data_IF_256046841564
#
_entry.id   IF_256046841564
#
_cell.length_a   1.000
_cell.length_b   1.000
_cell.length_c   1.000
_cell.angle_alpha   90.00
_cell.angle_beta   90.00
_cell.angle_gamma   90.00
#
_symmetry.space_group_name_H-M   'P 1'
#
loop_
_entity.id
_entity.type
_entity.pdbx_description
1 polymer ?
#
# COMPACT_ATOMS: atom_id res chain seq x y z
N UNK A 1 17.47 -2.69 -9.40
CA UNK A 1 16.61 -2.34 -8.45
C UNK A 1 15.90 -2.65 -7.45
N UNK A 2 15.48 -1.60 -7.02
CA UNK A 2 14.62 -1.87 -5.41
C UNK A 2 13.54 -0.87 -5.25
N UNK A 3 12.36 -1.60 -5.37
CA UNK A 3 10.81 -1.46 -4.73
C UNK A 3 11.19 -0.25 -3.69
N UNK A 4 10.30 0.19 -3.28
CA UNK A 4 10.15 1.42 -1.77
C UNK A 4 9.08 0.41 -1.28
N UNK A 5 9.12 -0.18 -0.56
CA UNK A 5 8.07 -0.83 0.90
C UNK A 5 8.27 -0.59 2.14
N UNK A 6 7.38 -0.21 2.29
CA UNK A 6 7.27 0.22 3.84
C UNK A 6 6.79 -0.95 4.51
N UNK A 7 6.65 -2.15 4.14
CA UNK A 7 5.68 -3.25 4.59
C UNK A 7 7.28 -4.10 5.80
N UNK A 8 6.41 -4.67 6.81
CA UNK A 8 7.01 -6.03 7.26
C UNK A 8 7.33 -7.07 6.68
N UNK A 9 8.66 -7.65 6.53
CA UNK A 9 8.63 -8.82 5.89
C UNK A 9 8.36 -9.94 6.70
N UNK A 10 7.97 -11.04 6.03
CA UNK A 10 7.24 -11.90 7.24
C UNK A 10 6.82 -13.58 6.06
N UNK A 11 7.32 -14.23 6.51
CA UNK A 11 7.77 -15.02 5.38
C UNK A 11 6.52 -16.27 5.19
N UNK A 12 5.61 -16.26 6.01
CA UNK A 12 4.16 -16.90 5.93
C UNK A 12 3.42 -16.15 5.46
N UNK A 13 3.23 -14.68 5.39
CA UNK A 13 2.36 -14.00 5.19
C UNK A 13 2.69 -13.62 4.03
N UNK A 14 4.11 -13.62 3.69
CA UNK A 14 4.58 -12.93 2.17
C UNK A 14 4.25 -14.36 1.25
N UNK A 15 4.30 -16.01 2.10
CA UNK A 15 3.86 -16.76 1.14
C UNK A 15 2.68 -17.17 0.88
N UNK A 16 1.71 -16.56 1.56
CA UNK A 16 0.13 -16.82 1.53
C UNK A 16 -0.32 -16.05 0.71
N UNK A 17 0.19 -14.69 0.35
CA UNK A 17 -0.40 -13.27 -0.16
C UNK A 17 0.11 -14.19 -1.74
N UNK A 18 1.63 -14.54 -1.89
CA UNK A 18 2.07 -15.08 -3.44
C UNK A 18 1.09 -16.26 -4.09
N UNK A 19 1.14 -17.74 -2.63
CA UNK A 19 -0.25 -18.61 -3.04
C UNK A 19 -1.39 -18.14 -3.28
N UNK A 20 -1.72 -17.11 -3.06
CA UNK A 20 -3.67 -16.40 -2.88
C UNK A 20 -3.90 -15.43 -4.28
N UNK A 21 -2.30 -15.26 -4.98
CA UNK A 21 -2.58 -13.86 -5.60
C UNK A 21 -3.18 -12.55 -5.26
N UNK A 22 -2.79 -12.55 -3.70
CA UNK A 22 -2.86 -11.06 -3.47
C UNK A 22 -2.00 -10.47 -3.27
N UNK A 23 -1.87 -9.11 -4.14
CA UNK A 23 -1.23 -8.17 -4.61
C UNK A 23 -1.59 -6.94 -3.47
N UNK A 24 0.22 -6.18 -3.52
CA UNK A 24 -0.41 -5.10 -2.78
C UNK A 24 0.19 -3.57 -3.70
N UNK A 25 -0.54 -2.51 -3.61
CA UNK A 25 0.30 -1.05 -3.50
C UNK A 25 0.29 -0.26 -2.71
N UNK A 26 1.69 0.63 -3.07
CA UNK A 26 2.62 0.98 -1.71
C UNK A 26 1.78 2.55 -1.65
N UNK A 27 1.46 3.22 -2.93
CA UNK A 27 0.80 4.49 -3.10
C UNK A 27 -0.20 4.86 -3.46
N UNK A 28 -1.45 4.73 -2.81
CA UNK A 28 -3.05 5.15 -3.57
C UNK A 28 -2.93 6.68 -3.29
N UNK A 29 -2.66 7.82 -4.22
CA UNK A 29 -2.74 8.90 -4.27
C UNK A 29 -4.56 9.41 -3.92
N UNK A 30 -4.83 10.64 -3.16
CA UNK A 30 -5.91 11.31 -2.91
C UNK A 30 -5.90 12.53 -2.81
N UNK A 31 -7.31 13.35 -3.23
CA UNK A 31 -7.13 14.36 -2.85
C UNK A 31 -8.57 14.98 -2.77
N UNK A 32 -8.80 15.30 -1.30
CA UNK A 32 -9.87 15.01 -0.25
C UNK A 32 -10.44 13.76 -0.25
N UNK A 33 -11.36 13.58 -0.84
CA UNK A 33 -12.34 12.32 -1.18
C UNK A 33 -12.13 11.44 -2.17
N UNK A 34 -11.49 11.95 -3.31
CA UNK A 34 -11.24 11.57 -4.56
C UNK A 34 -9.93 11.02 -4.76
N UNK A 35 -9.51 9.61 -5.13
CA UNK A 35 -8.39 9.01 -5.50
C UNK A 35 -7.75 9.57 -6.81
N UNK A 36 -6.60 9.95 -7.15
CA UNK A 36 -5.92 10.73 -8.22
C UNK A 36 -4.99 9.89 -8.74
N UNK A 37 -4.48 9.04 -8.23
CA UNK A 37 -3.32 7.65 -8.90
C UNK A 37 -2.47 7.25 -8.11
N UNK A 38 -2.63 6.03 -8.90
CA UNK A 38 -1.76 4.57 -8.00
C UNK A 38 0.00 5.10 -7.84
N UNK A 39 0.99 5.08 -7.48
CA UNK A 39 2.24 4.98 -7.69
C UNK A 39 3.00 3.59 -7.34
N UNK A 40 3.94 3.58 -7.87
CA UNK A 40 5.29 2.57 -7.49
C UNK A 40 6.35 3.54 -7.34
N UNK A 41 7.35 3.30 -5.97
CA UNK A 41 8.71 4.27 -6.32
C UNK A 41 9.57 3.06 -6.32
N UNK A 42 10.24 3.24 -6.90
CA UNK A 42 11.89 2.45 -7.87
C UNK A 42 13.28 2.83 -7.59
N UNK A 43 14.31 2.50 -6.66
CA UNK A 43 15.63 2.77 -6.55
C UNK A 43 16.47 1.90 -7.92
N UNK A 44 17.45 2.66 -8.70
CA UNK A 44 18.14 2.16 -9.70
C UNK A 44 19.29 2.61 -9.30
N UNK A 45 20.57 1.62 -9.48
CA UNK A 45 22.11 1.70 -9.38
C UNK A 45 22.82 3.34 -9.97
N UNK A 46 23.62 3.70 -9.20
CA UNK A 46 24.09 4.86 -10.07
C UNK A 46 24.82 4.36 -11.52
N UNK A 47 24.68 5.55 -12.58
CA UNK A 47 25.43 5.11 -14.09
C UNK A 47 24.55 3.91 -14.34
N UNK A 48 23.24 3.29 -14.16
CA UNK A 48 22.29 2.91 -14.97
C UNK A 48 20.79 3.44 -15.29
N UNK A 49 20.44 3.49 -16.34
CA UNK A 49 19.23 3.03 -16.46
C UNK A 49 18.11 2.78 -15.53
N UNK A 50 16.86 3.31 -15.84
CA UNK A 50 15.73 2.25 -15.21
C UNK A 50 15.64 1.48 -16.34
N UNK A 51 15.19 -0.04 -15.92
CA UNK A 51 14.73 -1.26 -17.07
C UNK A 51 13.40 -1.69 -16.44
N UNK A 52 12.84 -1.26 -17.49
CA UNK A 52 11.09 -2.01 -16.86
C UNK A 52 11.02 -3.53 -17.38
N UNK A 53 12.06 -4.23 -18.02
CA UNK A 53 12.18 -5.49 -18.46
C UNK A 53 12.53 -6.49 -17.35
N UNK A 54 12.73 -5.59 -16.11
CA UNK A 54 13.14 -6.49 -14.80
C UNK A 54 12.02 -6.53 -13.53
N UNK A 55 10.92 -5.79 -14.13
CA UNK A 55 9.87 -5.79 -13.64
C UNK A 55 9.22 -6.93 -13.33
N UNK A 56 7.94 -7.22 -12.19
CA UNK A 56 7.49 -8.38 -11.94
C UNK A 56 5.92 -8.22 -12.85
N UNK A 57 5.78 -8.30 -14.21
CA UNK A 57 4.64 -8.32 -14.65
C UNK A 57 3.35 -8.86 -14.17
N UNK A 58 3.33 -9.56 -13.61
CA UNK A 58 1.80 -10.18 -13.03
C UNK A 58 1.55 -9.49 -11.77
N UNK A 59 2.52 -8.69 -11.19
CA UNK A 59 2.35 -7.42 -9.51
C UNK A 59 1.60 -6.49 -10.61
N UNK A 60 2.56 -5.82 -11.42
CA UNK A 60 2.54 -4.35 -12.23
C UNK A 60 0.86 -4.51 -12.85
N UNK A 61 0.60 -5.59 -13.81
CA UNK A 61 -0.74 -5.70 -14.42
C UNK A 61 -1.72 -5.41 -13.21
N UNK A 62 -1.25 -6.34 -12.12
CA UNK A 62 -2.67 -6.22 -11.46
C UNK A 62 -2.38 -4.70 -10.67
N UNK A 63 -1.68 -4.20 -10.12
CA UNK A 63 -1.77 -2.52 -9.73
C UNK A 63 -2.48 -2.16 -10.71
N UNK A 64 -2.31 -2.15 -12.11
CA UNK A 64 -2.30 -1.07 -13.03
C UNK A 64 -4.40 -1.48 -13.21
N UNK A 65 -4.42 -2.98 -13.22
CA UNK A 65 -5.86 -2.70 -13.16
C UNK A 65 -6.71 -2.49 -12.07
N UNK A 66 -5.87 -2.59 -10.83
CA UNK A 66 -6.34 -1.72 -10.02
C UNK A 66 -7.02 -0.50 -10.07
N UNK A 67 -5.94 -0.06 -10.50
CA UNK A 67 -6.26 1.67 -10.73
C UNK A 67 -6.69 2.06 -11.84
N UNK A 68 -7.10 0.94 -13.14
CA UNK A 68 -7.75 0.99 -13.60
C UNK A 68 -9.54 1.22 -13.53
N UNK A 69 -9.57 0.16 -12.70
CA UNK A 69 -10.94 -0.16 -12.11
C UNK A 69 -11.39 1.26 -11.56
N UNK A 70 -10.49 1.66 -10.80
CA UNK A 70 -10.58 2.75 -9.77
C UNK A 70 -10.81 4.26 -11.06
N UNK A 71 -10.71 3.86 -11.88
CA UNK A 71 -10.68 4.88 -13.01
C UNK A 71 -9.53 5.98 -12.78
N UNK A 72 -8.40 5.70 -12.45
CA UNK A 72 -7.29 6.69 -12.35
C UNK A 72 -6.08 6.37 -12.81
N UNK A 73 -4.88 7.00 -13.12
CA UNK A 73 -3.66 6.69 -13.63
C UNK A 73 -2.90 5.92 -12.90
N UNK A 74 -1.99 4.79 -13.12
CA UNK A 74 -1.01 3.89 -12.51
C UNK A 74 0.13 4.85 -13.24
N UNK A 75 1.29 4.72 -12.02
CA UNK A 75 2.74 5.50 -12.57
C UNK A 75 3.81 4.48 -11.51
N UNK A 76 5.24 4.67 -12.31
CA UNK A 76 6.14 4.26 -11.76
C UNK A 76 7.21 5.31 -11.93
N UNK A 77 7.64 5.99 -10.47
CA UNK A 77 8.70 6.57 -10.43
C UNK A 77 9.76 5.96 -9.69
N UNK A 78 10.89 6.00 -11.05
CA UNK A 78 12.43 5.63 -11.14
C UNK A 78 13.04 6.77 -10.50
N UNK A 79 14.01 6.32 -9.49
CA UNK A 79 15.26 7.28 -8.86
C UNK A 79 16.82 6.86 -9.33
N UNK A 80 17.59 7.16 -9.55
CA UNK A 80 18.89 7.03 -9.65
C UNK A 80 19.54 6.63 -8.44
N UNK A 81 19.93 6.02 -7.51
CA UNK A 81 20.74 5.99 -6.15
C UNK A 81 21.98 7.22 -6.54
N UNK A 82 21.39 8.07 -5.34
CA UNK A 82 21.75 9.57 -5.13
C UNK A 82 21.66 11.19 -5.93
N UNK A 83 20.67 10.50 -7.01
CA UNK A 83 20.05 11.78 -7.75
C UNK A 83 19.17 12.11 -7.01
N UNK A 84 18.58 13.24 -7.33
CA UNK A 84 17.41 13.99 -6.74
C UNK A 84 16.62 14.68 -7.92
N UNK A 85 16.66 13.11 -9.35
CA UNK A 85 15.77 13.55 -10.59
C UNK A 85 14.77 12.06 -10.41
N UNK A 86 13.86 12.66 -10.45
CA UNK A 86 12.54 11.64 -10.81
C UNK A 86 12.44 11.54 -12.33
N UNK A 87 11.91 10.44 -12.61
CA UNK A 87 11.16 9.78 -14.10
C UNK A 87 10.17 9.49 -13.85
N UNK A 88 9.24 9.64 -14.16
CA UNK A 88 7.75 9.42 -14.36
C UNK A 88 7.25 8.91 -15.56
N UNK A 89 6.67 7.58 -14.96
CA UNK A 89 6.50 6.42 -15.89
C UNK A 89 4.88 6.29 -16.07
N UNK A 90 4.18 7.01 -17.29
CA UNK A 90 2.40 6.18 -16.91
C UNK A 90 2.54 4.75 -17.63
N UNK A 91 2.39 4.26 -16.88
CA UNK A 91 2.15 2.74 -17.23
C UNK A 91 0.65 2.27 -17.66
N UNK A 92 1.03 1.35 -19.12
CA UNK A 92 -0.21 0.84 -19.27
C UNK A 92 -0.06 -0.58 -19.72
N UNK A 93 -1.20 -1.43 -19.92
CA UNK A 93 -0.92 -2.98 -20.46
C UNK A 93 -1.13 -3.02 -21.69
N UNK A 94 -0.81 -3.89 -22.36
CA UNK A 94 -0.86 -4.12 -24.10
C UNK A 94 -0.50 -5.32 -24.26
N UNK A 95 -1.22 -6.70 -25.24
CA UNK A 95 -1.06 -7.76 -25.48
C UNK A 95 -0.13 -8.82 -24.19
N UNK A 96 -0.64 -8.62 -23.01
CA UNK A 96 0.02 -8.75 -21.69
C UNK A 96 1.43 -8.71 -21.55
N UNK A 97 1.66 -7.17 -21.63
CA UNK A 97 3.03 -6.67 -21.48
C UNK A 97 2.61 -5.47 -20.72
N UNK A 98 3.32 -5.26 -20.04
CA UNK A 98 3.43 -3.86 -19.28
C UNK A 98 4.18 -2.94 -19.95
N UNK A 99 3.81 -1.82 -20.34
CA UNK A 99 4.00 -0.38 -20.92
C UNK A 99 4.74 0.58 -20.28
N UNK A 100 5.72 0.73 -19.83
CA UNK A 100 6.39 1.94 -19.19
C UNK A 100 6.54 3.28 -20.13
N UNK A 101 5.74 4.39 -20.36
CA UNK A 101 5.80 5.33 -20.91
C UNK A 101 6.67 6.50 -20.13
N UNK A 102 7.63 6.95 -20.47
CA UNK A 102 8.61 8.17 -19.76
C UNK A 102 7.10 9.25 -20.33
N UNK A 103 6.29 9.66 -19.22
CA UNK A 103 5.63 10.56 -19.00
C UNK A 103 6.67 11.91 -18.91
N UNK A 104 7.30 12.31 -17.84
CA UNK A 104 8.03 13.66 -17.03
C UNK A 104 9.58 12.90 -16.77
N UNK A 105 10.07 13.71 -16.59
CA UNK A 105 11.53 14.00 -16.12
C UNK A 105 11.63 15.03 -14.70
N UNK A 106 11.34 14.94 -13.79
CA UNK A 106 11.53 16.04 -13.10
C UNK A 106 12.67 16.13 -12.15
N UNK A 107 13.04 17.26 -11.33
CA UNK A 107 14.32 17.51 -10.69
C UNK A 107 12.93 17.56 -9.38
N UNK A 108 13.59 17.61 -7.93
CA UNK A 108 13.29 17.93 -6.91
C UNK A 108 12.23 18.75 -6.53
N UNK A 109 12.41 20.09 -7.12
CA UNK A 109 11.27 21.06 -6.86
C UNK A 109 10.48 20.81 -7.99
N UNK A 110 10.03 20.19 -8.76
CA UNK A 110 9.40 20.17 -10.50
C UNK A 110 8.34 19.35 -9.79
N UNK A 111 9.37 17.84 -9.31
CA UNK A 111 8.88 16.58 -8.49
C UNK A 111 7.89 17.03 -7.10
N UNK A 112 8.10 17.86 -6.41
CA UNK A 112 7.43 18.26 -5.12
C UNK A 112 5.92 18.93 -5.15
N UNK A 113 6.05 19.67 -6.79
CA UNK A 113 5.19 20.17 -7.10
C UNK A 113 3.98 19.38 -7.87
N UNK A 114 4.64 18.28 -8.73
CA UNK A 114 3.92 17.55 -9.46
C UNK A 114 3.32 16.63 -8.26
N UNK A 115 3.85 16.25 -6.98
CA UNK A 115 3.13 15.89 -6.10
C UNK A 115 2.12 16.28 -5.31
N UNK A 116 1.97 18.04 -5.52
CA UNK A 116 0.87 18.06 -4.72
C UNK A 116 -0.30 18.40 -5.33
N UNK A 117 -0.04 18.39 -7.10
CA UNK A 117 -1.10 18.38 -7.96
C UNK A 117 -2.06 17.29 -7.46
N UNK A 118 -0.84 15.88 -7.05
CA UNK A 118 -1.92 14.66 -6.79
C UNK A 118 -2.54 14.13 -5.37
N UNK A 119 -1.36 14.65 -4.69
CA UNK A 119 -2.11 15.12 -2.81
C UNK A 119 -1.14 16.33 -1.85
N UNK A 120 -2.13 16.91 -1.78
CA UNK A 120 -1.62 17.69 -0.97
C UNK A 120 -1.18 17.68 0.54
N UNK A 121 -1.41 16.27 1.13
CA UNK A 121 -1.67 16.05 2.29
C UNK A 121 -0.27 16.00 3.20
N UNK A 122 -0.51 16.11 4.15
CA UNK A 122 0.72 15.58 4.98
C UNK A 122 0.61 14.86 6.35
N UNK A 123 1.52 14.50 6.22
CA UNK A 123 1.95 13.54 7.05
C UNK A 123 1.41 13.56 8.96
N UNK A 124 0.49 13.52 9.22
CA UNK A 124 -0.57 13.94 10.94
C UNK A 124 0.30 13.17 11.47
N UNK A 125 0.66 11.49 11.50
CA UNK A 125 1.20 10.56 12.33
C UNK A 125 2.77 10.25 12.54
N UNK A 126 3.59 10.41 13.23
CA UNK A 126 4.69 9.75 13.80
C UNK A 126 5.15 8.44 12.90
N UNK A 127 5.64 8.25 11.57
CA UNK A 127 5.96 7.07 11.54
C UNK A 127 6.80 5.90 11.92
N UNK A 128 6.60 5.83 13.68
CA UNK A 128 7.22 5.35 14.02
C UNK A 128 7.92 3.82 13.96
N UNK A 129 7.00 2.88 13.25
CA UNK A 129 6.65 1.42 13.08
C UNK A 129 7.79 1.33 11.76
N UNK A 130 6.98 2.49 10.58
CA UNK A 130 7.21 2.20 9.34
C UNK A 130 8.90 3.15 9.20
N UNK A 131 9.58 4.06 9.84
CA UNK A 131 10.77 4.67 9.52
C UNK A 131 11.64 4.08 9.76
N UNK A 132 12.42 3.44 10.48
CA UNK A 132 13.35 2.23 9.93
C UNK A 132 13.30 1.54 8.42
N UNK A 133 12.17 1.28 8.08
CA UNK A 133 11.89 0.38 6.66
C UNK A 133 12.49 1.81 5.72
N UNK A 134 11.81 2.94 6.14
CA UNK A 134 11.94 4.07 4.95
C UNK A 134 12.93 4.49 5.32
N UNK A 135 14.20 4.36 5.98
CA UNK A 135 15.11 5.98 6.89
C UNK A 135 16.27 6.18 5.43
N UNK A 136 16.36 4.81 4.28
CA UNK A 136 17.14 6.23 2.89
C UNK A 136 16.67 6.17 1.95
N UNK A 137 15.39 6.14 1.92
CA UNK A 137 13.95 6.15 0.44
C UNK A 137 14.19 7.85 0.52
N UNK A 138 15.09 7.93 -0.69
CA UNK A 138 14.98 9.00 -1.05
C UNK A 138 13.90 9.90 -1.60
N UNK A 139 12.55 9.23 -1.83
CA UNK A 139 11.34 9.94 -1.94
C UNK A 139 10.55 10.21 -0.80
N UNK A 140 10.72 9.12 -0.04
CA UNK A 140 10.06 9.80 1.55
C UNK A 140 10.80 10.66 2.42
N UNK A 141 12.37 10.81 2.29
CA UNK A 141 13.51 12.15 2.55
C UNK A 141 12.52 13.55 2.14
N UNK A 142 12.47 13.34 0.62
CA UNK A 142 11.94 14.93 0.05
C UNK A 142 10.44 15.16 0.16
N UNK A 143 9.69 14.02 0.33
CA UNK A 143 8.21 14.35 1.03
C UNK A 143 8.37 14.69 2.57
N UNK A 144 8.49 14.36 3.06
CA UNK A 144 8.54 14.44 4.54
C UNK A 144 9.22 15.86 4.66
N UNK A 145 10.22 16.52 3.96
CA UNK A 145 11.10 17.70 4.08
C UNK A 145 9.92 18.41 3.74
N UNK A 146 8.79 18.46 2.87
CA UNK A 146 8.39 19.27 2.40
C UNK A 146 6.98 19.07 3.00
N UNK A 147 6.68 18.51 3.63
CA UNK A 147 5.11 18.38 4.47
C UNK A 147 4.19 17.77 3.83
N UNK A 148 4.57 16.52 2.94
CA UNK A 148 4.24 15.76 2.53
C UNK A 148 3.81 14.44 3.00
N UNK A 149 2.90 13.62 2.49
CA UNK A 149 2.99 12.31 2.89
C UNK A 149 2.78 11.56 1.07
N UNK A 150 3.55 10.26 1.81
CA UNK A 150 3.22 9.32 0.26
C UNK A 150 1.76 8.29 -0.06
N UNK A 151 1.25 8.50 0.45
CA UNK A 151 -0.17 7.62 0.35
C UNK A 151 -0.49 6.94 0.93
N UNK A 152 -1.61 6.46 0.87
CA UNK A 152 -2.04 5.22 1.24
C UNK A 152 -2.01 3.72 0.74
N UNK A 153 -1.14 3.14 1.69
CA UNK A 153 -0.77 1.61 1.51
C UNK A 153 -1.70 0.82 1.44
N UNK A 154 -2.31 -0.13 0.46
CA UNK A 154 -3.09 -1.44 0.32
C UNK A 154 -1.73 -2.50 0.78
N UNK A 155 -2.21 -2.91 2.04
CA UNK A 155 -1.34 -3.88 2.02
C UNK A 155 -1.75 -5.38 0.99
N UNK A 156 -2.88 -5.63 0.97
CA UNK A 156 -3.36 -6.90 -0.03
C UNK A 156 -4.47 -6.06 -0.87
N UNK A 157 -4.21 -6.93 -2.11
CA UNK A 157 -6.02 -7.14 -2.60
C UNK A 157 -5.78 -8.41 -3.78
N UNK A 158 -7.08 -8.50 -3.99
CA UNK A 158 -7.38 -9.44 -5.06
C UNK A 158 -7.80 -9.05 -6.54
N UNK A 159 -7.94 -9.72 -6.96
CA UNK A 159 -8.52 -9.39 -8.93
C UNK A 159 -9.38 -10.71 -9.40
N UNK A 160 -10.41 -10.61 -10.01
CA UNK A 160 -10.97 -11.68 -10.68
C UNK A 160 -10.31 -12.00 -11.52
N UNK A 161 -10.97 -12.95 -12.52
CA UNK A 161 -10.52 -13.48 -13.74
C UNK A 161 -10.53 -12.11 -15.10
N UNK A 162 -11.28 -11.28 -15.12
CA UNK A 162 -12.12 -9.97 -15.47
C UNK A 162 -10.53 -8.91 -15.61
N UNK A 163 -10.21 -8.87 -13.98
CA UNK A 163 -8.91 -8.00 -13.11
C UNK A 163 -9.93 -7.00 -12.51
N UNK A 164 -11.07 -7.28 -12.66
CA UNK A 164 -12.06 -6.63 -11.29
C UNK A 164 -11.55 -7.10 -9.95
N UNK A 165 -11.34 -5.79 -8.96
CA UNK A 165 -11.16 -5.93 -7.51
C UNK A 165 -12.13 -6.56 -6.66
N UNK A 166 -11.71 -7.46 -6.03
CA UNK A 166 -12.73 -8.67 -5.30
C UNK A 166 -12.82 -8.55 -3.41
N UNK A 167 -11.45 -8.12 -3.29
CA UNK A 167 -11.61 -7.98 -1.91
C UNK A 167 -10.05 -6.90 -1.77
N UNK A 168 -10.26 -6.35 -0.46
CA UNK A 168 -9.42 -5.46 0.18
C UNK A 168 -8.51 -6.31 1.64
N UNK A 169 -7.56 -6.43 1.64
CA UNK A 169 -6.61 -6.91 2.61
C UNK A 169 -5.77 -6.12 3.67
N UNK A 170 -6.06 -5.73 5.02
CA UNK A 170 -5.40 -5.22 5.99
C UNK A 170 -4.13 -6.58 6.56
N UNK A 171 -3.13 -5.80 6.82
CA UNK A 171 -2.26 -7.26 7.27
C UNK A 171 -1.62 -7.07 8.95
N UNK A 172 -1.92 -7.57 9.24
CA UNK A 172 -1.21 -7.46 10.94
C UNK A 172 -0.41 -8.54 11.63
N UNK A 173 0.57 -8.03 11.89
CA UNK A 173 1.41 -9.10 12.48
C UNK A 173 1.04 -8.51 14.28
N UNK A 174 1.13 -9.83 15.19
CA UNK A 174 1.12 -9.08 16.35
C UNK A 174 2.03 -10.55 17.09
N UNK A 175 2.62 -9.27 17.87
CA UNK A 175 3.56 -9.75 19.05
C UNK A 175 3.08 -10.14 20.33
N UNK A 176 1.74 -9.34 20.67
CA UNK A 176 1.30 -8.99 21.95
C UNK A 176 0.39 -10.11 22.32
N UNK A 177 -0.37 -10.76 21.38
CA UNK A 177 -2.06 -11.72 21.98
C UNK A 177 -1.72 -13.00 20.38
N UNK A 178 -1.69 -14.15 20.88
CA UNK A 178 -2.13 -14.95 20.24
C UNK A 178 -3.12 -14.75 19.14
N UNK A 179 -3.27 -15.31 17.85
CA UNK A 179 -3.97 -14.59 16.90
C UNK A 179 -5.38 -14.83 17.43
N UNK A 180 -5.69 -16.02 17.70
CA UNK A 180 -7.05 -16.06 18.57
C UNK A 180 -7.08 -14.92 19.57
N UNK A 181 -6.80 -14.31 19.90
CA UNK A 181 -7.11 -13.57 21.06
C UNK A 181 -6.94 -11.81 20.47
N UNK A 182 -6.54 -11.70 18.97
CA UNK A 182 -6.64 -10.01 18.92
C UNK A 182 -7.66 -9.85 18.29
N UNK A 183 -7.63 -8.58 18.96
CA UNK A 183 -9.01 -7.90 18.83
C UNK A 183 -8.48 -6.89 17.85
N UNK A 184 -9.11 -6.22 16.64
CA UNK A 184 -8.65 -4.87 16.31
C UNK A 184 -9.17 -3.65 17.29
N UNK A 185 -9.95 -3.91 17.55
CA UNK A 185 -11.05 -2.74 18.22
C UNK A 185 -9.99 -2.34 19.85
N UNK A 186 -9.39 -2.77 19.90
CA UNK A 186 -8.20 -2.46 21.22
C UNK A 186 -6.99 -1.24 20.93
N UNK A 187 -6.82 -1.35 19.27
CA UNK A 187 -5.84 -0.32 18.91
C UNK A 187 -6.49 0.74 18.21
N UNK A 188 -7.70 0.63 17.86
CA UNK A 188 -8.60 1.18 16.90
C UNK A 188 -8.49 2.96 17.23
N UNK A 189 -8.75 3.31 18.54
CA UNK A 189 -8.74 4.65 19.67
C UNK A 189 -7.43 4.86 19.53
N UNK A 190 -6.45 4.09 19.98
CA UNK A 190 -5.03 4.58 20.38
C UNK A 190 -4.74 4.35 21.82
N UNK A 191 -3.88 5.39 22.14
CA UNK A 191 -3.74 5.16 23.71
C UNK A 191 -3.12 6.63 23.88
N UNK A 192 -3.03 7.26 24.55
CA UNK A 192 -2.09 8.72 25.68
C UNK A 192 -0.73 8.34 24.96
N UNK A 193 0.00 7.75 24.37
CA UNK A 193 1.18 7.63 23.50
C UNK A 193 1.40 7.31 22.10
N UNK A 194 0.08 6.65 21.50
CA UNK A 194 0.43 6.15 20.06
C UNK A 194 -1.32 6.62 19.59
N UNK A 195 -1.10 7.49 18.45
CA UNK A 195 -2.28 7.80 17.44
C UNK A 195 -3.10 6.74 17.19
N UNK A 196 -4.33 6.08 17.35
CA UNK A 196 -4.89 5.13 16.84
C UNK A 196 -5.05 5.02 15.42
N UNK A 197 -5.75 3.83 15.16
CA UNK A 197 -5.46 3.21 13.47
C UNK A 197 -7.07 3.78 13.04
N UNK A 198 -8.00 4.76 13.63
CA UNK A 198 -9.46 5.00 12.72
C UNK A 198 -8.56 5.68 11.21
N UNK A 199 -7.82 6.81 11.20
CA UNK A 199 -7.64 7.27 10.02
C UNK A 199 -7.27 6.36 8.64
N UNK A 200 -6.34 5.37 9.53
CA UNK A 200 -5.95 4.00 8.34
C UNK A 200 -7.00 3.04 7.92
N UNK A 201 -7.84 2.77 9.01
CA UNK A 201 -9.08 1.89 8.63
C UNK A 201 -10.21 2.74 8.30
N UNK A 202 -10.20 3.64 8.40
CA UNK A 202 -11.28 4.58 7.54
C UNK A 202 -11.11 4.88 6.07
N UNK A 203 -10.25 5.22 5.61
CA UNK A 203 -9.65 4.97 4.18
C UNK A 203 -9.65 4.12 3.28
N UNK A 204 -9.18 2.82 4.46
CA UNK A 204 -9.45 1.53 3.16
C UNK A 204 -10.93 0.88 3.09
N UNK A 205 -11.90 1.38 4.62
CA UNK A 205 -13.25 0.99 4.06
C UNK A 205 -13.74 1.75 3.22
N UNK A 206 -13.63 3.48 2.94
CA UNK A 206 -14.31 4.11 2.18
C UNK A 206 -13.77 3.50 0.69
N UNK A 207 -12.74 3.02 0.80
CA UNK A 207 -12.30 2.02 -0.67
C UNK A 207 -12.95 1.19 -0.88
N UNK A 208 -13.36 0.52 -0.11
CA UNK A 208 -13.80 -0.80 -0.62
C UNK A 208 -15.58 -0.50 -0.53
N UNK A 209 -16.07 0.06 -0.18
CA UNK A 209 -17.10 0.58 0.06
C UNK A 209 -17.45 1.00 -1.63
N UNK A 210 -16.42 1.83 -2.26
CA UNK A 210 -16.63 2.16 -3.08
C UNK A 210 -16.34 1.71 -4.19
N UNK A 211 -15.75 0.38 -4.03
CA UNK A 211 -15.49 -0.49 -4.80
C UNK A 211 -16.52 -1.66 -4.50
N UNK A 212 -17.52 -1.06 -3.89
CA UNK A 212 -18.59 -2.63 -3.83
C UNK A 212 -17.75 -3.83 -3.17
N UNK A 213 -16.71 -3.80 -2.62
CA UNK A 213 -16.14 -5.14 -2.19
C UNK A 213 -15.73 -5.45 -0.90
N UNK A 214 -15.16 -6.67 -0.71
CA UNK A 214 -14.96 -6.69 1.03
C UNK A 214 -13.47 -6.35 1.64
N UNK A 215 -13.75 -6.12 2.70
CA UNK A 215 -12.28 -6.01 2.80
C UNK A 215 -12.53 -6.30 4.51
N UNK A 216 -11.45 -7.61 4.52
CA UNK A 216 -10.74 -8.46 5.34
C UNK A 216 -9.38 -7.48 6.06
N UNK A 217 -9.20 -8.30 7.19
CA UNK A 217 -8.09 -8.49 8.31
C UNK A 217 -7.66 -9.90 8.30
N UNK A 218 -6.21 -9.80 7.91
CA UNK A 218 -5.50 -10.90 8.38
C UNK A 218 -4.38 -10.77 9.21
N UNK A 219 -4.63 -11.15 10.11
CA UNK A 219 -3.54 -11.64 11.52
C UNK A 219 -2.73 -12.36 11.26
N UNK A 220 -1.55 -12.45 11.58
CA UNK A 220 -0.56 -13.31 11.42
C UNK A 220 -0.03 -13.49 12.82
N UNK A 221 0.78 -14.39 13.08
CA UNK A 221 1.43 -14.18 14.28
C UNK A 221 2.56 -14.25 13.94
N UNK A 222 3.66 -13.10 15.12
CA UNK A 222 5.32 -12.80 14.62
C UNK A 222 6.50 -14.11 14.12
N UNK A 223 5.69 -15.19 15.42
CA UNK A 223 6.56 -16.06 15.20
C UNK A 223 6.11 -16.88 13.80
N UNK A 224 7.38 -17.38 12.55
CA UNK A 224 6.89 -18.29 11.56
C UNK A 224 6.05 -19.26 11.40
N UNK A 225 5.24 -19.72 12.21
CA UNK A 225 4.16 -20.14 12.52
C UNK A 225 3.17 -19.99 11.75
N UNK A 226 2.80 -21.13 10.43
CA UNK A 226 1.57 -21.11 9.74
C UNK A 226 0.32 -20.57 10.81
N UNK A 227 0.07 -20.16 11.49
CA UNK A 227 -1.14 -19.42 11.98
C UNK A 227 -1.43 -18.03 11.49
N UNK A 228 -2.78 -18.04 10.76
CA UNK A 228 -3.84 -17.10 10.23
C UNK A 228 -4.77 -16.69 10.75
N UNK A 229 -5.35 -15.74 11.08
CA UNK A 229 -6.78 -15.43 11.20
C UNK A 229 -7.21 -14.37 9.99
N UNK A 230 -8.56 -14.67 9.99
CA UNK A 230 -8.79 -13.93 8.76
C UNK A 230 -10.64 -13.54 9.72
N UNK A 231 -10.85 -11.94 9.26
CA UNK A 231 -12.19 -11.46 9.87
C UNK A 231 -12.48 -10.66 8.67
N UNK A 232 -13.90 -10.35 8.43
CA UNK A 232 -14.15 -9.23 7.58
C UNK A 232 -14.98 -8.09 8.09
N UNK A 233 -14.37 -6.83 8.01
CA UNK A 233 -14.61 -5.52 8.64
C UNK A 233 -16.16 -5.48 8.07
N UNK A 234 -17.31 -4.91 9.09
CA UNK A 234 -18.02 -4.92 8.49
C UNK A 234 -18.34 -3.21 8.27
N UNK A 235 -17.71 -2.54 9.93
CA UNK A 235 -18.14 -0.83 9.93
C UNK A 235 -16.99 -0.33 10.48
N UNK A 236 -16.61 0.57 10.02
CA UNK A 236 -15.66 1.31 10.96
C UNK A 236 -16.14 2.68 11.32
N UNK A 237 -16.17 2.84 12.95
CA UNK A 237 -16.98 4.90 12.99
C UNK A 237 -16.34 4.85 13.84
N UNK A 238 -16.15 6.41 14.05
CA UNK A 238 -15.16 7.15 14.46
C UNK A 238 -16.05 6.96 16.11
N UNK A 239 -16.71 7.06 16.58
CA UNK A 239 -17.45 6.58 17.80
C UNK A 239 -17.23 5.28 18.38
N UNK A 240 -17.64 4.06 17.63
CA UNK A 240 -18.23 2.78 17.54
C UNK A 240 -17.26 1.73 17.55
N UNK A 241 -15.77 2.29 16.72
CA UNK A 241 -14.70 1.26 16.89
C UNK A 241 -15.03 0.75 15.83
N UNK A 242 -14.67 -0.24 15.45
CA UNK A 242 -13.78 -0.78 14.45
C UNK A 242 -15.56 -2.18 14.22
N UNK A 243 -16.35 -2.72 13.51
CA UNK A 243 -17.42 -3.73 13.54
C UNK A 243 -17.03 -5.19 12.80
N UNK A 244 -17.38 -6.37 12.92
CA UNK A 244 -16.78 -7.16 12.37
C UNK A 244 -17.27 -8.79 12.28
N UNK A 245 -16.97 -9.65 11.68
CA UNK A 245 -17.95 -10.98 11.93
C UNK A 245 -17.04 -11.58 12.64
N UNK A 246 -17.74 -12.23 13.83
CA UNK A 246 -17.22 -12.89 14.91
C UNK A 246 -17.18 -14.21 15.11
N UNK A 247 -15.89 -15.44 15.04
CA UNK A 247 -14.67 -15.17 15.37
C UNK A 247 -14.14 -15.34 14.16
N UNK A 248 -12.57 -14.54 14.54
CA UNK A 248 -11.35 -14.95 13.44
C UNK A 248 -11.08 -16.35 13.15
N UNK A 249 -11.32 -16.80 11.73
CA UNK A 249 -11.34 -18.09 11.54
C UNK A 249 -10.33 -18.38 11.46
N UNK A 250 -9.02 -19.48 11.73
CA UNK A 250 -8.33 -20.16 11.62
C UNK A 250 -7.88 -20.95 10.62
N UNK A 251 -7.08 -20.24 9.46
CA UNK A 251 -6.91 -21.16 8.59
C UNK A 251 -4.87 -21.79 9.22
N UNK A 252 -5.08 -23.29 9.86
CA UNK A 252 -3.97 -23.85 9.34
C UNK A 252 -3.73 -24.55 8.27
N UNK A 253 -2.86 -24.35 7.06
CA UNK A 253 -2.86 -25.41 6.37
C UNK A 253 -2.16 -26.22 6.41
#
# INVERSE_FOLDING_TARGET
MKRRDSETKHEYADAYFKENKIYDLQGLLRENETYTCGVESYVYPMGHSFDPTILNYEEESARYRFCLYLNIPYYIIAIEQGSEVFEIYLISENDNTICCNLNETLNKSAFVCWWKQHQSFTQKKEMTEAAPRIEGSIIDNILFANNLAWGVNIDGFTLDTNGKPLAIFEKRITNKSQVEQYDPRKYFFGTNKKSGDFPSWNILKTLADHLEITLYLLTFERSNRKIMGKTQIKEVHPSNGLTYTSPIKFIIP
#
